data_IF_881107367806
#
_entry.id   IF_881107367806
#
_cell.length_a   1.000
_cell.length_b   1.000
_cell.length_c   1.000
_cell.angle_alpha   90.00
_cell.angle_beta   90.00
_cell.angle_gamma   90.00
#
_symmetry.space_group_name_H-M   'P 1'
#
loop_
_entity.id
_entity.type
_entity.pdbx_description
1 polymer ?
#
# COMPACT_ATOMS: atom_id res chain seq x y z
N UNK A 1 27.69 12.20 -51.82
CA UNK A 1 27.27 12.82 -50.82
C UNK A 1 26.80 12.04 -49.53
N UNK A 2 27.19 11.94 -49.04
CA UNK A 2 26.86 11.09 -47.80
C UNK A 2 26.20 11.45 -46.68
N UNK A 3 24.29 11.27 -46.64
CA UNK A 3 23.83 11.33 -45.00
C UNK A 3 24.07 11.15 -43.89
N UNK A 4 24.25 11.61 -43.62
CA UNK A 4 24.80 11.00 -41.72
C UNK A 4 23.23 11.09 -40.93
N UNK A 5 22.94 10.58 -40.91
CA UNK A 5 21.44 9.97 -40.07
C UNK A 5 21.97 10.04 -38.80
N UNK A 6 22.02 11.12 -37.58
CA UNK A 6 21.69 11.03 -35.95
C UNK A 6 20.79 10.46 -35.84
N UNK A 7 20.45 9.58 -35.23
CA UNK A 7 19.51 8.97 -34.23
C UNK A 7 19.88 9.25 -32.62
N UNK A 8 18.83 9.99 -32.15
CA UNK A 8 19.35 10.60 -30.60
C UNK A 8 17.81 9.45 -30.47
N UNK A 9 19.16 8.25 -29.41
CA UNK A 9 17.94 7.97 -28.62
C UNK A 9 17.84 8.95 -27.60
N UNK A 10 16.61 9.39 -27.65
CA UNK A 10 16.07 9.76 -26.16
C UNK A 10 15.88 8.67 -25.48
N UNK A 11 16.76 8.16 -24.07
CA UNK A 11 16.43 7.51 -22.91
C UNK A 11 15.07 8.40 -22.43
N UNK A 12 13.91 7.72 -22.65
CA UNK A 12 13.00 8.16 -22.17
C UNK A 12 13.12 7.19 -20.16
N UNK A 13 13.66 8.23 -19.55
CA UNK A 13 14.00 8.17 -18.04
C UNK A 13 12.78 7.29 -17.73
N UNK A 14 12.36 6.14 -17.01
CA UNK A 14 11.68 5.45 -16.56
C UNK A 14 10.86 6.71 -15.51
N UNK A 15 9.83 7.44 -15.80
CA UNK A 15 8.84 7.61 -14.64
C UNK A 15 8.29 6.68 -13.67
N UNK A 16 9.32 5.93 -12.83
CA UNK A 16 8.73 5.28 -12.05
C UNK A 16 7.42 5.90 -11.57
N UNK A 17 6.48 4.91 -11.40
CA UNK A 17 4.91 5.28 -10.62
C UNK A 17 5.40 5.13 -8.94
N UNK A 18 4.60 5.98 -8.30
CA UNK A 18 4.85 6.35 -7.01
C UNK A 18 3.69 5.76 -6.62
N UNK A 19 3.85 5.02 -5.24
CA UNK A 19 2.53 4.57 -4.25
C UNK A 19 1.45 5.26 -3.76
N UNK A 20 0.46 5.30 -4.01
CA UNK A 20 -0.54 6.43 -4.25
C UNK A 20 -1.26 5.86 -2.72
N UNK A 21 -2.05 6.76 -1.70
CA UNK A 21 -2.92 7.06 -1.07
C UNK A 21 -4.16 8.16 -1.43
N UNK A 22 -5.79 7.41 -1.70
CA UNK A 22 -6.24 8.22 -2.01
C UNK A 22 -8.02 8.10 -0.80
N UNK A 23 -7.84 9.55 -0.69
CA UNK A 23 -8.95 9.15 0.74
C UNK A 23 -10.32 9.06 0.02
N UNK A 24 -11.43 8.63 0.38
CA UNK A 24 -12.46 8.56 0.08
C UNK A 24 -13.32 9.89 -0.12
N UNK A 25 -12.91 10.70 1.13
CA UNK A 25 -13.62 12.08 1.04
C UNK A 25 -13.58 12.91 -0.23
N UNK A 26 -12.15 12.28 -0.92
CA UNK A 26 -12.28 13.21 -2.39
C UNK A 26 -13.02 13.16 -3.59
N UNK A 27 -13.84 11.83 -3.23
CA UNK A 27 -14.55 11.41 -4.35
C UNK A 27 -16.12 12.48 -4.10
N UNK A 28 -16.70 12.70 -5.26
CA UNK A 28 -18.18 13.51 -5.57
C UNK A 28 -18.42 12.71 -6.14
N UNK A 29 -20.41 12.84 -5.98
CA UNK A 29 -20.78 12.66 -6.82
C UNK A 29 -21.51 12.78 -7.96
N UNK A 30 -20.97 13.69 -8.55
CA UNK A 30 -21.29 14.60 -9.42
C UNK A 30 -20.09 14.11 -10.83
N UNK A 31 -18.86 13.73 -10.50
CA UNK A 31 -17.12 13.47 -10.89
C UNK A 31 -17.23 11.60 -11.18
N UNK A 32 -16.96 11.40 -12.56
CA UNK A 32 -15.72 10.24 -12.80
C UNK A 32 -14.42 11.19 -12.28
N UNK A 33 -13.86 10.20 -11.44
CA UNK A 33 -12.43 10.17 -10.55
C UNK A 33 -11.82 9.95 -11.17
N UNK A 34 -11.09 10.09 -12.28
CA UNK A 34 -9.95 9.10 -13.33
C UNK A 34 -8.72 9.39 -12.08
N UNK A 35 -8.29 8.11 -11.77
CA UNK A 35 -6.76 8.23 -11.01
C UNK A 35 -5.66 8.11 -11.77
N UNK A 36 -4.90 8.85 -12.13
CA UNK A 36 -3.68 9.14 -12.70
C UNK A 36 -2.24 8.53 -11.66
N UNK A 37 -1.46 7.86 -12.79
CA UNK A 37 -0.31 7.58 -12.92
C UNK A 37 -0.62 5.99 -12.04
N UNK A 38 -1.10 5.17 -12.42
CA UNK A 38 -1.23 3.72 -12.16
C UNK A 38 -1.06 2.62 -13.44
N UNK A 39 -0.23 1.81 -12.18
CA UNK A 39 0.44 0.76 -13.54
C UNK A 39 -0.51 -0.28 -13.26
N UNK A 40 -0.34 -0.94 -14.42
CA UNK A 40 -1.26 -2.18 -15.09
C UNK A 40 -0.58 -3.61 -14.15
N UNK A 41 -1.13 -4.36 -13.28
CA UNK A 41 -1.07 -5.38 -12.68
C UNK A 41 -0.29 -4.90 -11.14
N UNK A 42 -0.96 -3.81 -10.99
CA UNK A 42 -0.42 -2.87 -9.45
C UNK A 42 -1.97 -3.72 -8.63
N UNK A 43 -2.16 -3.66 -7.58
CA UNK A 43 -3.51 -3.93 -6.19
C UNK A 43 -3.88 -2.72 -6.20
N UNK A 44 -5.09 -2.75 -5.90
CA UNK A 44 -5.79 -1.23 -5.13
C UNK A 44 -6.63 -2.22 -3.84
N UNK A 45 -6.37 -1.66 -2.59
CA UNK A 45 -6.19 -2.25 -1.95
C UNK A 45 -7.61 -1.14 -0.69
N UNK A 46 -8.42 -1.51 -0.39
CA UNK A 46 -9.47 -0.90 0.67
C UNK A 46 -9.30 -0.84 2.07
N UNK A 47 -8.48 0.17 2.63
CA UNK A 47 -8.19 0.14 4.28
C UNK A 47 -9.88 1.49 4.93
N UNK A 48 -10.71 0.54 5.15
CA UNK A 48 -11.92 1.22 5.67
C UNK A 48 -12.95 0.66 6.73
N UNK A 49 -12.88 1.49 8.00
CA UNK A 49 -13.83 1.13 8.81
C UNK A 49 -15.31 1.63 8.80
N UNK A 50 -15.62 2.22 7.40
CA UNK A 50 -17.14 2.79 6.98
C UNK A 50 -18.46 1.57 6.93
N UNK A 51 -19.69 2.30 7.25
CA UNK A 51 -20.58 1.07 7.06
C UNK A 51 -20.39 0.47 5.44
N UNK A 52 -20.51 -0.81 5.29
CA UNK A 52 -20.74 -1.30 3.66
C UNK A 52 -21.67 -0.67 3.22
N UNK A 53 -23.20 -0.16 3.92
CA UNK A 53 -23.84 0.43 3.22
C UNK A 53 -23.83 1.78 2.46
N UNK A 54 -23.02 2.42 2.18
CA UNK A 54 -21.93 3.31 1.60
C UNK A 54 -21.08 3.20 1.13
N UNK A 55 -19.69 1.86 0.98
CA UNK A 55 -19.07 1.61 -0.13
C UNK A 55 -19.48 0.96 -0.72
N UNK A 56 -20.61 0.04 -0.72
CA UNK A 56 -21.02 -0.53 -2.21
C UNK A 56 -21.75 0.66 -3.03
N UNK A 57 -21.84 2.16 -2.54
CA UNK A 57 -22.33 2.99 -3.66
C UNK A 57 -21.32 3.68 -4.48
N UNK A 58 -19.58 3.30 -3.78
CA UNK A 58 -18.55 3.65 -4.46
C UNK A 58 -17.94 2.74 -5.48
N UNK A 59 -18.12 3.36 -6.51
CA UNK A 59 -17.47 2.05 -8.03
C UNK A 59 -16.28 2.70 -7.61
N UNK A 60 -15.54 1.60 -8.64
CA UNK A 60 -14.29 0.83 -8.92
C UNK A 60 -14.24 0.09 -10.45
N UNK A 61 -13.81 1.11 -11.34
CA UNK A 61 -13.67 0.54 -12.73
C UNK A 61 -11.99 0.43 -13.02
N UNK A 62 -11.75 -0.66 -13.43
CA UNK A 62 -10.40 -1.00 -13.98
C UNK A 62 -10.28 -1.97 -15.07
N UNK A 63 -10.10 -1.71 -15.88
CA UNK A 63 -10.43 -2.06 -17.73
C UNK A 63 -11.48 -2.60 -17.61
N UNK A 64 -12.30 -4.10 -17.71
CA UNK A 64 -13.23 -4.73 -18.17
C UNK A 64 -13.99 -5.21 -16.43
N UNK A 65 -13.16 -4.75 -15.09
CA UNK A 65 -13.65 -4.85 -14.23
C UNK A 65 -14.04 -3.90 -13.96
N UNK A 66 -15.74 -4.21 -12.58
CA UNK A 66 -16.25 -3.00 -12.11
C UNK A 66 -16.56 -3.68 -10.97
N UNK A 67 -16.02 -3.20 -9.79
CA UNK A 67 -16.62 -3.52 -8.52
C UNK A 67 -17.08 -2.34 -7.30
N UNK A 68 -18.00 -2.90 -6.67
CA UNK A 68 -17.70 -1.51 -5.40
C UNK A 68 -16.97 -2.28 -4.66
N UNK A 69 -16.61 -1.40 -3.46
CA UNK A 69 -15.82 -0.62 -2.59
C UNK A 69 -16.11 -2.03 -1.35
N UNK A 70 -17.58 -2.39 -0.80
CA UNK A 70 -17.65 -3.10 0.13
C UNK A 70 -17.06 -4.58 -0.19
N UNK A 71 -17.05 -4.59 -1.64
CA UNK A 71 -16.23 -6.34 -2.03
C UNK A 71 -14.94 -6.44 -1.79
N UNK A 72 -13.98 -5.04 -1.48
CA UNK A 72 -13.05 -5.27 -1.10
C UNK A 72 -12.77 -5.25 0.40
N UNK A 73 -13.60 -4.58 0.99
CA UNK A 73 -14.05 -4.44 2.29
C UNK A 73 -14.15 -5.53 3.73
N UNK A 74 -13.50 -6.97 2.69
CA UNK A 74 -13.88 -8.03 3.66
C UNK A 74 -12.18 -8.55 3.53
N UNK A 75 -12.05 -9.72 4.35
CA UNK A 75 -10.70 -10.93 4.06
C UNK A 75 -11.21 -11.65 2.89
N UNK A 76 -10.17 -12.26 2.22
CA UNK A 76 -10.49 -13.84 2.41
C UNK A 76 -10.09 -14.72 3.27
N UNK A 77 -10.62 -15.86 2.99
CA UNK A 77 -10.47 -17.20 3.96
C UNK A 77 -9.27 -17.41 4.88
N UNK A 78 -8.23 -16.80 3.93
CA UNK A 78 -6.56 -16.69 4.71
C UNK A 78 -6.39 -15.69 5.80
N UNK A 79 -7.37 -14.63 5.67
CA UNK A 79 -7.42 -13.32 6.56
C UNK A 79 -6.46 -12.45 5.91
N UNK A 80 -6.04 -12.47 4.82
CA UNK A 80 -5.19 -11.30 3.99
C UNK A 80 -6.43 -10.49 3.35
N UNK A 81 -5.72 -9.22 3.24
CA UNK A 81 -6.81 -7.95 2.63
C UNK A 81 -7.43 -8.79 1.24
N UNK A 82 -8.44 -8.66 1.10
CA UNK A 82 -8.95 -8.64 -0.58
C UNK A 82 -8.21 -7.59 -1.84
N UNK A 83 -8.07 -7.86 -3.01
CA UNK A 83 -7.49 -6.27 -3.87
C UNK A 83 -8.13 -6.75 -5.12
N UNK A 84 -8.17 -5.76 -6.10
CA UNK A 84 -8.35 -5.19 -7.07
C UNK A 84 -7.26 -5.44 -7.66
N UNK A 85 -7.18 -5.95 -8.89
CA UNK A 85 -5.90 -5.88 -9.93
C UNK A 85 -6.04 -5.03 -10.84
N UNK A 86 -5.36 -4.13 -11.01
CA UNK A 86 -5.24 -2.81 -12.23
C UNK A 86 -5.06 -3.17 -13.09
N UNK A 87 -5.59 -3.12 -14.28
CA UNK A 87 -5.55 -3.66 -15.67
C UNK A 87 -6.14 -2.02 -16.38
N UNK A 88 -5.20 -1.78 -17.24
CA UNK A 88 -5.17 -0.46 -17.95
C UNK A 88 -5.05 0.72 -17.09
N UNK A 89 -6.86 0.86 -16.75
CA UNK A 89 -7.14 2.36 -16.05
C UNK A 89 -7.43 2.28 -14.81
N UNK A 90 -7.97 2.91 -13.84
CA UNK A 90 -8.54 3.08 -12.65
C UNK A 90 -9.39 4.37 -12.41
N UNK A 91 -10.90 4.16 -12.54
CA UNK A 91 -11.84 5.07 -12.28
C UNK A 91 -12.54 4.72 -11.27
N UNK A 92 -13.05 5.68 -10.50
CA UNK A 92 -14.11 5.79 -9.09
C UNK A 92 -14.73 6.49 -9.25
N UNK A 93 -15.91 6.21 -9.29
CA UNK A 93 -17.32 7.22 -9.36
C UNK A 93 -18.05 6.56 -7.70
N UNK A 94 -18.97 7.29 -7.54
CA UNK A 94 -20.06 7.57 -6.48
C UNK A 94 -21.51 8.08 -6.08
N UNK A 95 -22.31 7.42 -5.84
CA UNK A 95 -23.45 7.17 -5.99
C UNK A 95 -23.79 7.66 -4.75
N UNK A 96 -23.12 8.24 -3.27
CA UNK A 96 -23.49 8.63 -1.74
C UNK A 96 -23.76 10.16 -2.27
N UNK A 97 -24.39 10.83 -1.85
CA UNK A 97 -24.61 12.28 -1.60
C UNK A 97 -23.11 12.82 -1.45
N UNK A 98 -22.82 14.14 -1.58
CA UNK A 98 -21.48 14.34 -1.41
C UNK A 98 -21.44 14.79 0.21
N UNK A 99 -22.26 14.63 1.24
CA UNK A 99 -22.32 14.56 2.47
C UNK A 99 -21.95 13.77 3.52
N UNK A 100 -22.39 12.69 2.56
CA UNK A 100 -21.92 11.28 2.93
C UNK A 100 -20.53 10.85 2.45
N UNK A 101 -20.60 11.01 1.43
CA UNK A 101 -19.34 10.38 1.18
C UNK A 101 -17.91 12.09 1.72
N UNK A 102 -17.90 12.77 1.82
CA UNK A 102 -17.00 13.68 3.12
C UNK A 102 -17.46 13.20 4.37
N UNK A 103 -18.44 12.46 4.97
CA UNK A 103 -18.12 11.80 5.90
C UNK A 103 -17.53 10.58 6.20
N UNK A 104 -16.91 10.14 5.28
CA UNK A 104 -15.73 8.75 5.23
C UNK A 104 -14.75 8.85 5.89
N UNK A 105 -14.24 7.98 6.56
CA UNK A 105 -12.94 8.11 7.26
C UNK A 105 -11.87 6.99 6.41
N UNK A 106 -12.19 6.05 5.58
CA UNK A 106 -11.38 5.45 4.59
C UNK A 106 -10.70 5.72 3.67
N UNK A 107 -9.85 4.78 3.42
CA UNK A 107 -8.67 4.97 2.04
C UNK A 107 -8.45 4.22 1.03
N UNK A 108 -8.20 4.28 -0.29
CA UNK A 108 -7.64 3.54 -1.08
C UNK A 108 -5.77 3.66 -0.95
N UNK A 109 -5.05 2.47 -0.80
CA UNK A 109 -3.78 2.37 -1.17
C UNK A 109 -3.29 1.48 -2.74
N UNK A 110 -2.38 1.89 -3.29
CA UNK A 110 -1.99 1.38 -4.54
C UNK A 110 -0.59 1.63 -4.05
N UNK A 111 0.42 0.64 -4.14
CA UNK A 111 1.41 0.05 -4.13
C UNK A 111 1.81 0.39 -6.01
N UNK A 112 2.94 0.30 -5.95
CA UNK A 112 3.74 0.43 -7.66
C UNK A 112 2.97 -1.19 -7.70
N UNK A 113 3.54 -1.45 -9.14
CA UNK A 113 3.23 -3.04 -9.88
C UNK A 113 4.58 -3.51 -9.41
N UNK A 114 5.53 -2.83 -8.97
CA UNK A 114 6.70 -3.54 -8.55
C UNK A 114 6.89 -4.60 -7.02
N UNK A 115 6.30 -3.24 -6.14
CA UNK A 115 5.82 -3.54 -5.19
C UNK A 115 4.48 -4.49 -4.74
N UNK A 116 3.87 -4.79 -5.82
CA UNK A 116 2.44 -5.95 -5.82
C UNK A 116 3.06 -6.85 -6.42
N UNK A 117 4.13 -7.02 -7.04
CA UNK A 117 4.67 -8.52 -7.83
C UNK A 117 5.73 -8.61 -6.69
N UNK A 118 6.43 -8.18 -5.63
CA UNK A 118 7.25 -8.42 -4.91
C UNK A 118 6.97 -9.34 -3.50
N UNK A 119 7.29 -10.88 -3.60
CA UNK A 119 6.87 -11.87 -2.56
C UNK A 119 7.42 -10.86 -1.40
N UNK A 120 8.03 -10.87 -1.09
CA UNK A 120 8.73 -10.32 0.32
C UNK A 120 8.32 -8.78 0.73
N UNK A 121 7.18 -8.21 -0.08
CA UNK A 121 6.29 -7.32 0.00
C UNK A 121 4.79 -7.29 0.45
N UNK A 122 4.15 -7.04 1.30
CA UNK A 122 2.73 -7.48 1.84
C UNK A 122 2.39 -6.40 2.50
N UNK A 123 1.02 -6.30 2.25
CA UNK A 123 0.26 -5.61 2.44
C UNK A 123 -1.13 -6.00 3.02
N UNK A 124 -0.90 -5.26 4.68
CA UNK A 124 -2.46 -5.71 5.64
C UNK A 124 -3.11 -4.87 6.05
N UNK A 125 -4.37 -4.91 6.11
CA UNK A 125 -5.50 -4.29 6.43
C UNK A 125 -5.85 -4.18 7.64
N UNK A 126 -5.73 -3.34 8.73
CA UNK A 126 -5.66 -3.86 10.12
C UNK A 126 -7.42 -3.01 10.53
N UNK A 127 -8.20 -4.16 10.61
CA UNK A 127 -9.57 -3.30 11.67
C UNK A 127 -9.78 -4.10 13.12
N UNK A 128 -8.87 -4.81 13.12
CA UNK A 128 -9.10 -5.91 14.74
C UNK A 128 -7.34 -6.46 14.86
N UNK A 129 -7.38 -7.12 15.72
CA UNK A 129 -6.06 -7.87 16.08
C UNK A 129 -5.98 -8.54 14.99
N UNK A 130 -4.89 -9.06 14.50
CA UNK A 130 -4.01 -9.51 13.72
C UNK A 130 -2.28 -9.88 13.72
N UNK A 131 -2.21 -11.48 13.08
CA UNK A 131 -0.86 -11.67 13.77
C UNK A 131 -0.52 -11.25 12.12
N UNK A 132 1.14 -10.96 12.07
CA UNK A 132 1.70 -10.48 11.12
C UNK A 132 3.10 -11.92 11.11
N UNK A 133 3.23 -12.27 10.20
CA UNK A 133 4.52 -13.41 9.86
C UNK A 133 5.22 -13.40 8.39
N UNK A 134 6.73 -12.83 8.85
CA UNK A 134 7.14 -13.03 7.33
C UNK A 134 8.38 -14.18 7.71
N UNK A 135 8.44 -14.60 6.35
CA UNK A 135 9.38 -15.78 6.29
C UNK A 135 10.46 -15.49 5.87
N UNK A 136 10.91 -14.08 5.23
CA UNK A 136 11.88 -14.15 4.06
C UNK A 136 12.88 -13.01 5.34
N UNK A 137 14.23 -13.22 5.22
CA UNK A 137 15.13 -12.46 5.81
C UNK A 137 15.30 -10.85 5.60
N UNK A 138 14.49 -10.16 4.32
CA UNK A 138 14.53 -8.51 4.28
C UNK A 138 12.94 -8.47 3.68
N UNK A 139 12.02 -8.24 4.44
CA UNK A 139 10.41 -7.77 3.90
C UNK A 139 10.00 -6.83 4.51
N UNK A 140 8.78 -6.27 3.51
CA UNK A 140 8.46 -5.32 4.13
C UNK A 140 6.98 -5.23 3.91
N UNK A 141 6.28 -5.09 4.84
CA UNK A 141 4.90 -4.96 5.68
C UNK A 141 4.33 -3.79 5.73
N UNK A 142 3.54 -3.65 4.86
CA UNK A 142 2.35 -2.15 4.79
C UNK A 142 1.42 -2.31 5.42
N UNK A 143 1.43 -1.65 7.14
CA UNK A 143 0.17 -1.41 7.66
C UNK A 143 -0.85 -0.76 7.68
N UNK A 144 -2.27 -0.76 6.61
CA UNK A 144 -3.19 0.17 6.84
C UNK A 144 -4.14 -0.11 7.58
N UNK A 145 -3.75 0.38 8.27
CA UNK A 145 -4.68 1.27 9.56
C UNK A 145 -6.09 1.88 9.17
N UNK A 146 -6.89 0.96 9.47
CA UNK A 146 -8.39 1.52 9.72
C UNK A 146 -9.22 2.13 10.62
N UNK A 147 -8.75 2.66 11.71
CA UNK A 147 -8.96 3.23 12.58
C UNK A 147 -9.92 4.46 12.95
N UNK A 148 -11.23 4.76 13.22
CA UNK A 148 -12.18 5.61 12.70
C UNK A 148 -11.90 7.12 13.84
N UNK A 149 -11.21 6.74 14.95
CA UNK A 149 -11.45 8.00 16.18
C UNK A 149 -9.79 8.49 16.53
N UNK A 150 -9.13 7.31 16.57
CA UNK A 150 -7.34 7.77 16.36
C UNK A 150 -6.68 6.14 15.60
N UNK A 151 -6.04 6.45 14.61
CA UNK A 151 -5.36 5.18 14.47
C UNK A 151 -4.15 4.72 14.45
N UNK A 152 -4.43 4.52 16.14
CA UNK A 152 -3.53 3.70 16.77
C UNK A 152 -3.16 2.31 17.16
N UNK A 153 -1.78 1.43 16.47
CA UNK A 153 -2.07 0.12 16.48
C UNK A 153 -1.06 -0.22 17.49
N UNK A 154 -1.34 -0.84 18.64
CA UNK A 154 -0.48 -1.89 19.66
C UNK A 154 0.09 -2.93 19.01
N UNK A 155 1.27 -2.95 18.42
CA UNK A 155 2.33 -4.15 18.45
C UNK A 155 2.55 -5.02 19.58
N UNK A 156 2.63 -6.32 19.58
CA UNK A 156 3.21 -7.01 20.38
C UNK A 156 3.14 -8.38 20.29
N UNK A 157 4.02 -8.89 21.01
CA UNK A 157 4.86 -10.41 20.24
C UNK A 157 5.78 -10.66 19.48
N UNK A 158 6.17 -9.38 19.38
CA UNK A 158 7.00 -9.66 18.42
C UNK A 158 8.51 -10.91 18.59
N UNK A 159 8.32 -11.62 17.76
CA UNK A 159 9.51 -12.70 17.93
C UNK A 159 10.20 -13.19 16.46
N UNK A 160 11.59 -12.12 16.50
CA UNK A 160 12.14 -11.47 15.53
C UNK A 160 13.46 -12.70 15.78
N UNK A 161 14.07 -13.27 14.38
CA UNK A 161 15.05 -13.99 14.53
C UNK A 161 16.37 -13.34 15.32
N UNK A 162 17.16 -13.98 16.02
CA UNK A 162 18.70 -13.01 16.84
C UNK A 162 19.31 -11.95 16.03
N UNK A 163 19.20 -12.71 14.27
CA UNK A 163 19.95 -11.95 13.44
C UNK A 163 19.43 -10.80 12.48
N UNK A 164 18.35 -10.63 13.07
CA UNK A 164 17.43 -9.31 11.84
C UNK A 164 17.19 -8.21 13.01
N UNK A 165 17.46 -7.30 11.98
CA UNK A 165 16.48 -5.88 12.69
C UNK A 165 15.38 -5.50 12.19
N UNK A 166 14.59 -5.22 13.15
CA UNK A 166 13.02 -4.24 12.85
C UNK A 166 13.19 -3.04 12.98
N UNK A 167 12.38 -2.58 11.68
CA UNK A 167 12.45 -1.02 11.77
C UNK A 167 10.98 -0.71 11.77
N UNK A 168 10.29 0.49 12.28
CA UNK A 168 9.19 0.66 12.17
C UNK A 168 9.06 2.16 11.57
N UNK A 169 8.46 2.46 10.12
CA UNK A 169 8.47 3.45 9.56
C UNK A 169 7.18 4.02 9.71
N UNK A 170 7.15 4.97 9.33
CA UNK A 170 5.97 6.08 9.13
C UNK A 170 5.74 6.60 7.70
N UNK A 171 4.52 7.02 7.46
CA UNK A 171 4.35 7.05 5.51
C UNK A 171 4.05 5.68 4.76
N UNK A 172 4.29 6.49 3.28
CA UNK A 172 4.04 4.83 2.41
C UNK A 172 5.79 4.65 1.83
N UNK A 173 5.80 3.42 1.59
CA UNK A 173 6.89 2.81 1.45
C UNK A 173 7.27 3.51 0.33
N UNK A 174 8.56 4.26 -0.15
CA UNK A 174 8.90 4.83 -1.65
C UNK A 174 9.39 3.85 -2.61
N UNK A 175 10.00 3.83 -3.75
CA UNK A 175 10.20 3.02 -4.85
C UNK A 175 11.51 2.16 -4.29
N UNK A 176 12.05 2.74 -3.24
CA UNK A 176 12.89 2.00 -2.81
C UNK A 176 12.85 1.33 -1.09
N UNK A 177 11.73 0.62 -1.40
CA UNK A 177 10.86 -0.01 0.19
C UNK A 177 11.23 -1.04 0.78
N UNK A 178 13.12 -1.43 0.31
CA UNK A 178 13.64 -2.34 0.80
C UNK A 178 14.71 -1.76 1.46
N UNK A 179 14.94 -0.25 1.55
CA UNK A 179 15.92 0.38 2.10
C UNK A 179 16.06 1.25 3.97
N UNK A 180 16.41 1.02 4.33
CA UNK A 180 16.21 1.71 5.82
C UNK A 180 16.36 3.39 5.72
N UNK A 181 14.96 3.87 5.27
CA UNK A 181 14.95 5.45 5.05
C UNK A 181 14.76 6.16 6.13
N UNK A 182 14.56 7.57 5.81
CA UNK A 182 14.72 8.72 7.43
C UNK A 182 13.43 8.60 7.66
N UNK A 183 12.54 7.58 7.15
CA UNK A 183 11.07 8.11 8.58
C UNK A 183 11.09 6.89 9.39
N UNK A 184 12.20 6.35 10.03
CA UNK A 184 12.31 5.08 10.98
C UNK A 184 12.14 6.11 12.29
N UNK A 185 10.96 5.93 12.71
CA UNK A 185 11.02 6.53 14.25
C UNK A 185 11.16 4.93 15.31
N UNK A 186 10.97 3.69 15.16
CA UNK A 186 11.91 2.88 15.99
C UNK A 186 12.64 1.79 15.24
N UNK A 187 13.56 1.44 15.91
CA UNK A 187 14.41 0.62 15.42
C UNK A 187 15.23 -0.46 16.66
N UNK A 188 14.76 -1.71 16.26
CA UNK A 188 16.00 -2.50 17.90
C UNK A 188 17.20 -2.62 17.11
N UNK A 189 18.13 -2.14 17.92
CA UNK A 189 19.11 -2.27 17.99
C UNK A 189 19.67 -4.00 18.29
N UNK A 190 20.65 -4.41 17.66
CA UNK A 190 20.93 -5.49 17.69
C UNK A 190 22.79 -5.07 18.12
N UNK A 191 22.59 -4.89 19.13
CA UNK A 191 24.39 -4.65 19.74
C UNK A 191 24.45 -5.98 20.14
N UNK A 192 25.38 -7.06 18.67
CA UNK A 192 26.03 -7.90 19.19
C UNK A 192 27.93 -7.34 19.75
N UNK A 193 27.58 -6.91 21.03
CA UNK A 193 28.95 -6.96 21.77
C UNK A 193 29.59 -8.71 21.35
N UNK A 194 30.44 -8.46 20.43
CA UNK A 194 31.48 -9.27 20.15
C UNK A 194 31.90 -8.97 21.58
N UNK A 195 32.50 -10.55 22.36
CA UNK A 195 33.22 -9.99 23.28
C UNK A 195 34.71 -9.85 22.75
N UNK A 196 35.36 -8.90 23.41
CA UNK A 196 36.87 -8.38 24.17
C UNK A 196 37.18 -9.98 24.83
N UNK A 197 37.50 -10.93 23.52
CA UNK A 197 38.39 -11.45 24.58
C UNK A 197 39.78 -11.01 25.15
N UNK A 198 39.95 -9.92 26.24
CA UNK A 198 41.27 -9.96 26.96
C UNK A 198 41.75 -11.41 27.33
N UNK A 199 42.30 -11.96 26.46
CA UNK A 199 43.85 -12.42 26.39
C UNK A 199 44.98 -11.71 27.09
N UNK A 200 44.85 -11.93 28.60
CA UNK A 200 46.22 -12.08 29.37
C UNK A 200 46.20 -11.90 30.46
#
# INVERSE_FOLDING_TARGET
MTKLLLFVLISLGAINAIPQVLKLTLFTNSVNSMVNGVEDGSRLYLASGDDNKYLKNINVTSGSTWITLDQLNDFNDDGTPKFLTIDGFLTITTSNEDTVTGSLTGYLYLPTREQAKDPDFSVYVIKTSHTVSTAAMKSTVVILNTGITRKTSLVTGINQSPNTNIYFQWGIPPVDWHDVTNNTFFRNEIVLKNGTYETK
#
